data_IF_430487826706
#
_entry.id   IF_430487826706
#
_cell.length_a   1.000
_cell.length_b   1.000
_cell.length_c   1.000
_cell.angle_alpha   90.00
_cell.angle_beta   90.00
_cell.angle_gamma   90.00
#
_symmetry.space_group_name_H-M   'P 1'
#
loop_
_entity.id
_entity.type
_entity.pdbx_description
1 polymer ?
#
# COMPACT_ATOMS: atom_id res chain seq x y z
N UNK A 1 -32.19 7.48 -23.04
CA UNK A 1 -31.65 8.16 -22.01
C UNK A 1 -31.15 7.31 -20.62
N UNK A 2 -31.61 5.97 -20.16
CA UNK A 2 -31.01 5.12 -19.55
C UNK A 2 -29.27 4.36 -19.27
N UNK A 3 -28.92 4.69 -20.97
CA UNK A 3 -28.07 3.76 -21.24
C UNK A 3 -26.69 4.70 -21.18
N UNK A 4 -27.04 5.56 -21.41
CA UNK A 4 -25.82 7.09 -21.61
C UNK A 4 -25.70 7.50 -19.96
N UNK A 5 -26.56 7.62 -19.09
CA UNK A 5 -26.58 7.79 -17.63
C UNK A 5 -25.63 6.79 -16.64
N UNK A 6 -26.03 5.50 -16.86
CA UNK A 6 -25.89 4.36 -16.50
C UNK A 6 -23.64 4.49 -16.66
N UNK A 7 -23.32 4.43 -18.24
CA UNK A 7 -21.66 4.61 -18.71
C UNK A 7 -21.18 5.97 -17.91
N UNK A 8 -21.79 7.06 -17.85
CA UNK A 8 -21.15 8.32 -16.78
C UNK A 8 -21.27 8.15 -15.40
N UNK A 9 -22.07 7.33 -14.84
CA UNK A 9 -21.97 6.68 -13.35
C UNK A 9 -20.97 5.84 -13.24
N UNK A 10 -20.62 4.81 -14.00
CA UNK A 10 -19.63 3.73 -14.21
C UNK A 10 -18.26 4.65 -14.28
N UNK A 11 -18.35 5.65 -15.37
CA UNK A 11 -16.98 6.51 -15.61
C UNK A 11 -16.55 7.33 -14.37
N UNK A 12 -17.15 7.95 -14.01
CA UNK A 12 -16.87 8.76 -12.01
C UNK A 12 -16.59 7.76 -11.26
N UNK A 13 -17.41 6.56 -10.78
CA UNK A 13 -17.06 5.81 -9.82
C UNK A 13 -15.52 5.41 -10.57
N UNK A 14 -15.07 4.69 -11.94
CA UNK A 14 -13.59 4.43 -12.40
C UNK A 14 -12.70 5.63 -11.85
N UNK A 15 -12.96 6.46 -12.24
CA UNK A 15 -12.10 8.00 -11.85
C UNK A 15 -12.30 8.25 -10.41
N UNK A 16 -12.88 8.72 -9.85
CA UNK A 16 -13.29 8.25 -8.03
C UNK A 16 -11.94 6.62 -7.72
N UNK A 17 -11.88 5.25 -8.66
CA UNK A 17 -11.39 4.86 -7.73
C UNK A 17 -9.78 4.67 -8.25
N UNK A 18 -9.64 5.78 -9.25
CA UNK A 18 -8.38 5.93 -9.81
C UNK A 18 -7.57 6.93 -8.52
N UNK A 19 -8.58 7.85 -8.53
CA UNK A 19 -7.92 9.18 -7.37
C UNK A 19 -7.62 8.64 -6.39
N UNK A 20 -8.88 7.73 -5.35
CA UNK A 20 -8.18 7.02 -4.22
C UNK A 20 -6.91 6.80 -4.37
N UNK A 21 -6.89 5.67 -5.39
CA UNK A 21 -5.47 4.88 -5.40
C UNK A 21 -3.95 6.21 -5.48
N UNK A 22 -4.66 7.05 -6.02
CA UNK A 22 -3.51 7.98 -6.75
C UNK A 22 -2.89 8.43 -5.26
N UNK A 23 -4.14 8.86 -4.16
CA UNK A 23 -3.81 9.30 -3.12
C UNK A 23 -2.85 8.64 -2.11
N UNK A 24 -3.02 7.60 -2.18
CA UNK A 24 -2.35 6.42 -1.33
C UNK A 24 -0.65 6.28 -1.92
N UNK A 25 -0.27 6.45 -3.28
CA UNK A 25 -0.07 5.96 -3.74
C UNK A 25 1.61 5.72 -3.12
N UNK A 26 2.34 7.11 -2.60
CA UNK A 26 3.35 7.72 -2.12
C UNK A 26 3.76 6.72 -0.91
N UNK A 27 2.71 6.67 0.00
CA UNK A 27 2.04 5.81 0.83
C UNK A 27 2.51 4.60 0.98
N UNK A 28 2.11 3.96 -0.55
CA UNK A 28 2.09 2.20 -0.44
C UNK A 28 4.06 1.97 -1.06
N UNK A 29 3.90 3.10 -2.05
CA UNK A 29 5.79 2.83 -2.22
C UNK A 29 6.46 3.13 -0.78
N UNK A 30 6.40 4.11 0.01
CA UNK A 30 7.01 4.09 1.15
C UNK A 30 6.95 2.80 1.80
N UNK A 31 5.75 2.61 2.43
CA UNK A 31 5.77 1.20 3.01
C UNK A 31 6.43 -0.07 2.33
N UNK A 32 6.20 -0.21 0.96
CA UNK A 32 6.67 -1.38 0.16
C UNK A 32 8.39 -1.53 0.68
N UNK A 33 9.03 -0.39 0.72
CA UNK A 33 10.53 -0.24 0.80
C UNK A 33 11.13 -0.06 1.85
N UNK A 34 10.25 0.50 2.90
CA UNK A 34 10.72 0.31 4.55
C UNK A 34 10.24 -1.04 5.10
N UNK A 35 9.28 -2.13 4.16
CA UNK A 35 9.57 -3.12 4.65
C UNK A 35 10.57 -4.31 4.23
N UNK A 36 10.76 -4.52 3.04
CA UNK A 36 11.62 -4.34 2.18
C UNK A 36 13.40 -4.27 3.12
N UNK A 37 13.81 -3.27 3.55
CA UNK A 37 14.38 -3.18 4.84
C UNK A 37 14.21 -3.62 6.26
N UNK A 38 12.90 -3.93 6.44
CA UNK A 38 13.12 -4.42 7.88
C UNK A 38 12.77 -6.04 7.78
N UNK A 39 12.52 -6.45 7.02
CA UNK A 39 11.57 -7.97 6.92
C UNK A 39 13.19 -8.47 7.23
N UNK A 40 13.13 -9.73 8.10
CA UNK A 40 14.21 -10.59 7.80
C UNK A 40 13.96 -11.88 7.08
N UNK A 41 12.81 -12.10 7.02
CA UNK A 41 12.23 -13.61 6.34
C UNK A 41 11.11 -13.10 5.71
N UNK A 42 10.68 -13.97 4.83
CA UNK A 42 9.44 -14.09 3.82
C UNK A 42 8.31 -13.57 4.69
N UNK A 43 8.02 -14.63 5.68
CA UNK A 43 6.91 -14.81 6.62
C UNK A 43 6.79 -13.14 6.85
N UNK A 44 7.73 -12.40 7.50
CA UNK A 44 7.72 -11.04 8.51
C UNK A 44 7.26 -10.00 7.22
N UNK A 45 7.81 -10.17 6.12
CA UNK A 45 7.52 -9.25 4.49
C UNK A 45 6.26 -9.28 4.36
N UNK A 46 5.51 -10.78 4.52
CA UNK A 46 4.31 -11.02 4.52
C UNK A 46 3.18 -10.17 5.18
N UNK A 47 3.91 -10.42 6.78
CA UNK A 47 2.95 -9.77 7.51
C UNK A 47 2.59 -8.58 7.54
N UNK A 48 4.01 -7.55 7.57
CA UNK A 48 3.90 -6.17 7.27
C UNK A 48 3.11 -5.33 6.06
N UNK A 49 3.30 -6.37 4.91
CA UNK A 49 2.68 -6.24 3.88
C UNK A 49 1.02 -6.09 3.82
N UNK A 50 0.83 -6.94 4.78
CA UNK A 50 -0.96 -7.35 4.83
C UNK A 50 -1.43 -5.94 4.99
N UNK A 51 -0.07 -5.48 6.55
CA UNK A 51 -0.86 -3.82 6.97
C UNK A 51 -1.14 -2.69 6.57
N UNK A 52 -0.45 -3.31 5.29
CA UNK A 52 -0.71 -1.82 4.37
C UNK A 52 -2.47 -2.19 3.79
N UNK A 53 -3.11 -3.30 4.04
CA UNK A 53 -4.46 -3.19 3.65
C UNK A 53 -5.25 -2.67 4.70
N UNK A 54 -5.02 -3.41 5.78
CA UNK A 54 -5.42 -2.77 6.99
C UNK A 54 -5.01 -1.09 7.04
N UNK A 55 -3.73 -0.47 6.79
CA UNK A 55 -3.58 1.18 6.86
C UNK A 55 -4.65 2.16 6.16
N UNK A 56 -4.79 1.28 4.51
CA UNK A 56 -5.50 2.21 3.98
C UNK A 56 -7.12 2.71 4.40
N UNK A 57 -7.49 1.49 5.09
CA UNK A 57 -9.13 1.72 5.36
C UNK A 57 -9.08 2.34 6.67
N UNK A 58 -7.79 2.99 7.68
CA UNK A 58 -8.17 3.19 8.72
C UNK A 58 -7.57 2.26 9.90
N UNK A 59 -7.75 1.28 9.45
CA UNK A 59 -7.45 0.21 10.81
C UNK A 59 -5.87 0.49 10.77
N UNK A 60 -5.73 0.24 12.09
CA UNK A 60 -4.10 0.79 12.70
C UNK A 60 -3.79 -0.48 13.55
N UNK A 61 -4.60 -1.25 13.93
CA UNK A 61 -4.03 -2.86 14.89
C UNK A 61 -5.36 -3.85 14.12
N UNK A 62 -4.86 -5.19 14.54
CA UNK A 62 -5.25 -6.41 13.84
C UNK A 62 -4.44 -7.35 14.80
N UNK A 63 -5.36 -8.78 13.90
CA UNK A 63 -4.68 -9.74 15.23
C UNK A 63 -3.30 -10.13 15.21
N UNK A 64 -2.67 -10.24 14.48
CA UNK A 64 -1.41 -10.09 14.20
C UNK A 64 -0.61 -8.99 13.87
N UNK A 65 -0.71 -7.55 14.40
CA UNK A 65 -0.18 -6.81 14.51
C UNK A 65 -0.76 -5.21 14.36
N UNK A 66 0.43 -4.38 14.39
CA UNK A 66 -0.23 -2.93 13.98
C UNK A 66 0.69 -2.04 13.02
N UNK A 67 0.37 -0.98 12.92
CA UNK A 67 0.96 0.02 11.95
C UNK A 67 2.27 0.00 12.67
N UNK A 68 3.48 0.56 11.66
CA UNK A 68 4.63 0.73 12.65
C UNK A 68 5.14 2.36 12.39
N UNK A 69 4.63 2.94 12.31
CA UNK A 69 5.06 4.49 12.56
C UNK A 69 5.06 5.04 13.97
N UNK A 70 5.42 6.10 14.10
CA UNK A 70 5.89 7.37 15.47
C UNK A 70 3.92 7.71 15.48
N UNK A 71 4.18 8.44 16.50
CA UNK A 71 2.61 8.88 16.93
C UNK A 71 2.32 9.67 15.71
N UNK A 72 0.94 9.26 15.74
CA UNK A 72 0.34 10.04 14.26
C UNK A 72 -0.28 11.47 14.65
N UNK A 73 0.88 12.58 14.27
CA UNK A 73 0.35 13.83 14.40
C UNK A 73 -1.31 13.93 14.19
N UNK A 74 -1.90 14.62 15.01
CA UNK A 74 -3.19 15.59 14.32
C UNK A 74 -4.05 15.75 13.03
N UNK A 75 -2.28 16.29 12.10
CA UNK A 75 -1.53 16.26 10.94
C UNK A 75 -1.72 15.03 9.91
N UNK A 76 -1.66 14.05 10.37
CA UNK A 76 -1.58 12.52 9.68
C UNK A 76 -2.64 11.95 9.49
N UNK A 77 -3.62 13.08 8.23
CA UNK A 77 -4.05 12.44 7.49
C UNK A 77 -5.24 12.45 7.25
N UNK A 78 -5.60 13.62 6.73
CA UNK A 78 -6.85 14.04 6.15
C UNK A 78 -7.22 13.10 4.89
N UNK A 79 -5.91 12.26 4.09
CA UNK A 79 -6.33 11.48 3.49
C UNK A 79 -8.12 10.43 3.55
N UNK A 80 -8.34 10.78 2.20
CA UNK A 80 -9.66 9.89 2.22
C UNK A 80 -9.28 8.49 2.19
N UNK A 81 -10.08 7.52 2.86
CA UNK A 81 -9.77 6.18 2.97
C UNK A 81 -10.26 5.24 2.35
N UNK A 82 -9.57 4.30 1.69
CA UNK A 82 -11.08 3.25 1.51
C UNK A 82 -11.35 2.85 2.03
N UNK A 83 -13.34 2.12 1.28
CA UNK A 83 -13.81 1.13 1.79
C UNK A 83 -13.50 0.00 1.66
N UNK A 84 -13.21 -0.50 2.96
CA UNK A 84 -13.02 -2.13 2.75
C UNK A 84 -13.54 -2.68 1.73
N UNK A 85 -13.25 -3.86 0.50
CA UNK A 85 -14.22 -4.50 -0.35
C UNK A 85 -14.53 -3.89 -1.46
N UNK A 86 -14.50 -2.22 -1.54
CA UNK A 86 -14.80 -1.13 -2.42
C UNK A 86 -14.12 -2.19 -4.03
N UNK A 87 -14.25 -1.50 -4.81
CA UNK A 87 -12.99 -2.26 -6.23
C UNK A 87 -12.06 -1.04 -6.12
N UNK A 88 -11.46 -0.33 -5.60
CA UNK A 88 -9.99 -0.06 -5.63
C UNK A 88 -9.57 -0.68 -4.38
N UNK A 89 -9.96 -0.85 -3.15
CA UNK A 89 -9.31 -2.03 -2.02
C UNK A 89 -8.52 -3.07 -3.03
N UNK A 90 -9.76 -4.23 -3.45
CA UNK A 90 -9.69 -5.15 -4.08
C UNK A 90 -8.67 -5.19 -5.33
N UNK A 91 -8.52 -4.19 -5.78
CA UNK A 91 -7.53 -3.86 -6.81
C UNK A 91 -6.38 -3.63 -6.47
N UNK A 92 -5.91 -2.97 -5.18
CA UNK A 92 -4.91 -3.12 -4.32
C UNK A 92 -4.44 -4.22 -3.79
N UNK A 93 -5.63 -5.27 -3.35
CA UNK A 93 -5.74 -6.69 -2.74
C UNK A 93 -5.06 -7.18 -3.86
N UNK A 94 -5.64 -7.20 -5.32
CA UNK A 94 -4.71 -7.78 -6.19
C UNK A 94 -3.55 -7.98 -6.22
N UNK A 95 -2.86 -6.54 -7.10
CA UNK A 95 -1.98 -5.99 -7.15
C UNK A 95 -0.81 -6.56 -5.81
N UNK A 96 -1.22 -6.46 -4.86
CA UNK A 96 -0.07 -6.52 -3.58
C UNK A 96 0.08 -8.14 -3.27
N UNK A 97 -0.96 -9.34 -3.56
CA UNK A 97 -0.88 -10.29 -3.56
C UNK A 97 -0.36 -11.20 -5.12
N UNK A 98 -0.09 -10.33 -5.97
CA UNK A 98 -0.11 -11.11 -7.33
C UNK A 98 1.22 -12.21 -6.90
N UNK A 99 0.87 -13.48 -7.18
CA UNK A 99 1.82 -14.19 -6.65
C UNK A 99 2.95 -14.13 -7.45
N UNK A 100 3.33 -14.57 -8.66
CA UNK A 100 4.58 -13.92 -9.32
C UNK A 100 4.79 -13.28 -8.99
N UNK A 101 4.76 -11.50 -9.09
CA UNK A 101 5.44 -10.72 -8.25
C UNK A 101 5.75 -10.52 -6.91
N UNK A 102 5.15 -11.23 -5.72
CA UNK A 102 5.42 -11.49 -4.71
C UNK A 102 6.64 -12.72 -4.57
N UNK A 103 6.21 -13.54 -5.41
CA UNK A 103 8.03 -14.45 -5.40
C UNK A 103 9.11 -14.01 -5.70
N UNK A 104 8.69 -12.42 -6.65
CA UNK A 104 9.96 -12.10 -7.12
C UNK A 104 10.79 -11.25 -6.73
N UNK A 105 9.28 -9.91 -5.77
CA UNK A 105 10.14 -8.91 -4.83
C UNK A 105 10.80 -9.90 -3.59
N UNK A 106 10.17 -10.61 -2.89
CA UNK A 106 10.88 -11.31 -1.79
C UNK A 106 11.82 -12.22 -2.09
N UNK A 107 12.20 -12.88 -3.38
CA UNK A 107 13.65 -13.21 -3.66
C UNK A 107 14.31 -12.40 -3.73
N UNK A 108 14.06 -11.20 -4.48
CA UNK A 108 14.67 -10.41 -4.83
C UNK A 108 15.11 -9.82 -3.03
N UNK A 109 14.48 -8.48 -2.68
CA UNK A 109 14.23 -8.19 -1.52
C UNK A 109 15.77 -9.04 0.12
N UNK A 110 15.61 -10.12 0.12
CA UNK A 110 16.46 -10.80 0.60
C UNK A 110 17.71 -10.94 -0.02
N UNK A 111 18.51 -10.49 -0.85
CA UNK A 111 19.25 -10.33 -1.72
C UNK A 111 20.29 -9.39 -1.48
N UNK A 112 21.51 -8.83 -1.06
CA UNK A 112 22.18 -8.03 -0.48
C UNK A 112 22.09 -6.85 -1.32
N UNK A 113 22.01 -6.47 -2.85
CA UNK A 113 21.61 -5.50 -3.70
C UNK A 113 20.25 -4.88 -3.53
N UNK A 114 19.24 -5.16 -3.29
CA UNK A 114 18.07 -4.80 -3.20
C UNK A 114 17.88 -4.01 -1.62
N UNK A 115 18.52 -4.54 -0.65
CA UNK A 115 19.14 -4.00 1.03
C UNK A 115 19.84 -2.61 0.73
N UNK A 116 20.48 -2.76 -0.16
CA UNK A 116 21.47 -1.05 -0.44
C UNK A 116 20.82 -0.15 -1.63
N UNK A 117 19.68 -0.49 -2.62
CA UNK A 117 18.97 0.25 -3.39
C UNK A 117 17.97 0.40 -2.11
N UNK A 118 17.45 0.10 -1.45
CA UNK A 118 16.59 0.24 -0.14
C UNK A 118 16.75 1.53 0.70
N UNK A 119 18.47 1.36 0.76
CA UNK A 119 18.86 1.89 2.09
C UNK A 119 18.93 3.46 1.48
N UNK A 120 19.32 3.49 0.12
CA UNK A 120 19.65 4.94 -0.99
C UNK A 120 18.29 5.44 -0.93
N UNK A 121 17.16 4.94 -1.20
CA UNK A 121 15.87 5.55 -1.36
C UNK A 121 15.42 6.22 -0.14
N UNK A 122 15.57 5.82 1.23
CA UNK A 122 14.91 6.15 2.27
C UNK A 122 15.84 7.68 2.89
N UNK A 123 17.19 7.54 2.59
CA UNK A 123 18.06 8.74 2.54
C UNK A 123 17.25 10.15 1.88
N UNK A 124 17.23 9.95 0.72
CA UNK A 124 16.18 10.84 -0.35
C UNK A 124 14.96 11.23 0.23
N UNK A 125 14.03 10.59 1.11
CA UNK A 125 12.92 10.88 1.56
C UNK A 125 12.88 11.08 2.87
N UNK A 126 13.86 11.15 3.79
CA UNK A 126 13.87 11.19 5.14
C UNK A 126 14.70 13.19 5.04
N UNK A 127 15.09 13.38 3.52
CA UNK A 127 15.48 14.38 3.67
C UNK A 127 14.84 15.65 3.04
N UNK A 128 13.55 14.93 2.37
CA UNK A 128 12.73 16.20 2.17
C UNK A 128 11.67 16.67 3.64
#
# INVERSE_FOLDING_TARGET
>A
MMFAAANKTLQAGILKGISILLVWLNDIFNQFWYICQKAQHRDMFNDMWVGVLHHVTGKHEWTHGKCDHGPLDATTSDKELMVPGSPPHKALQRIMFNRRWLKDVTNLTFRPQLREASKDRNDFFKAQ
#
